data_IF_791190567791
#
_entry.id   IF_791190567791
#
_cell.length_a   1.000
_cell.length_b   1.000
_cell.length_c   1.000
_cell.angle_alpha   90.00
_cell.angle_beta   90.00
_cell.angle_gamma   90.00
#
_symmetry.space_group_name_H-M   'P 1'
#
loop_
_entity.id
_entity.type
_entity.pdbx_description
1 polymer ?
#
# COMPACT_ATOMS: atom_id res chain seq x y z
N UNK A 1 15.80 1.48 -8.94
CA UNK A 1 15.15 1.51 -7.59
C UNK A 1 14.72 3.01 -7.76
N UNK A 2 13.43 2.42 -7.26
CA UNK A 2 12.21 4.09 -7.34
C UNK A 2 13.04 4.56 -6.17
N UNK A 3 13.22 6.11 -5.99
CA UNK A 3 13.29 6.72 -4.14
C UNK A 3 12.43 6.71 -3.47
N UNK A 4 12.30 6.55 -2.62
CA UNK A 4 10.76 6.21 -1.58
C UNK A 4 10.36 7.02 -1.24
N UNK A 5 10.30 8.18 -1.70
CA UNK A 5 9.99 9.95 -2.10
C UNK A 5 9.64 9.98 -3.23
N UNK A 6 8.62 9.35 -3.92
CA UNK A 6 8.33 9.61 -5.45
C UNK A 6 6.52 10.13 -5.59
N UNK A 7 6.53 11.36 -6.14
CA UNK A 7 5.13 11.59 -6.15
C UNK A 7 4.24 10.46 -7.39
N UNK A 8 2.86 10.44 -6.76
CA UNK A 8 1.82 9.43 -7.64
C UNK A 8 2.21 9.51 -9.08
N UNK A 9 1.86 8.52 -9.73
CA UNK A 9 1.99 8.28 -11.55
C UNK A 9 0.93 7.53 -11.75
N UNK A 10 0.12 7.94 -12.83
CA UNK A 10 -0.95 7.26 -13.30
C UNK A 10 -0.61 5.99 -13.85
N UNK A 11 -1.46 5.22 -13.25
CA UNK A 11 -1.56 3.60 -14.12
C UNK A 11 -2.60 3.05 -14.43
N UNK A 12 -2.80 2.18 -15.28
CA UNK A 12 -3.99 1.25 -16.06
C UNK A 12 -4.04 0.45 -15.82
N UNK A 13 -5.49 0.23 -15.28
CA UNK A 13 -5.74 -1.61 -14.68
C UNK A 13 -7.22 -1.76 -15.48
N UNK A 14 -7.54 -2.91 -15.54
CA UNK A 14 -8.70 -3.25 -16.09
C UNK A 14 -9.44 -3.97 -14.72
N UNK A 15 -11.08 -3.74 -14.74
CA UNK A 15 -11.77 -4.23 -13.89
C UNK A 15 -12.90 -3.79 -14.38
N UNK A 16 -13.77 -5.07 -14.41
CA UNK A 16 -14.82 -5.65 -15.47
C UNK A 16 -15.07 -5.13 -16.47
N UNK A 17 -13.60 -5.44 -17.21
CA UNK A 17 -13.67 -4.87 -18.98
C UNK A 17 -13.29 -3.61 -19.13
N UNK A 18 -12.98 -2.49 -18.17
CA UNK A 18 -13.17 -1.50 -17.93
C UNK A 18 -11.94 -1.02 -17.81
N UNK A 19 -11.48 -0.16 -18.55
CA UNK A 19 -9.72 0.60 -18.32
C UNK A 19 -10.34 1.84 -17.39
N UNK A 20 -9.52 1.80 -15.72
CA UNK A 20 -9.35 2.54 -15.20
C UNK A 20 -8.34 2.98 -14.91
N UNK A 21 -7.95 4.10 -14.87
CA UNK A 21 -6.84 4.97 -14.41
C UNK A 21 -6.99 5.36 -12.76
N UNK A 22 -5.43 4.82 -12.24
CA UNK A 22 -5.30 5.13 -10.65
C UNK A 22 -3.98 6.22 -10.72
N UNK A 23 -4.11 6.69 -9.68
CA UNK A 23 -2.95 7.34 -8.94
C UNK A 23 -2.42 6.98 -8.25
N UNK A 24 -1.08 6.25 -8.60
CA UNK A 24 -0.22 5.59 -7.42
C UNK A 24 1.42 6.24 -7.02
N UNK A 25 2.16 6.19 -5.89
CA UNK A 25 2.88 5.88 -5.85
C UNK A 25 4.10 4.87 -6.47
N UNK A 26 5.24 5.03 -6.98
CA UNK A 26 5.60 4.02 -7.51
C UNK A 26 6.32 2.81 -6.26
N UNK A 27 6.45 3.08 -5.60
CA UNK A 27 6.73 1.81 -4.49
C UNK A 27 5.17 1.08 -4.33
N UNK A 28 4.05 1.78 -3.74
CA UNK A 28 3.03 1.03 -4.10
C UNK A 28 2.63 0.52 -5.37
N UNK A 29 2.57 0.60 -6.23
CA UNK A 29 2.66 0.14 -7.79
C UNK A 29 3.50 -1.38 -8.07
N UNK A 30 4.54 -0.83 -7.31
CA UNK A 30 5.62 -1.91 -6.88
C UNK A 30 5.66 -3.47 -5.93
N UNK A 31 4.71 -3.07 -4.87
CA UNK A 31 4.17 -3.61 -3.70
C UNK A 31 2.78 -4.37 -4.20
N UNK A 32 2.02 -3.74 -5.10
CA UNK A 32 0.80 -4.00 -5.37
C UNK A 32 1.11 -5.70 -6.49
N UNK A 33 2.20 -5.39 -7.77
CA UNK A 33 3.01 -6.17 -9.18
C UNK A 33 3.36 -7.11 -7.66
N UNK A 34 4.39 -7.48 -7.21
CA UNK A 34 4.61 -8.47 -5.99
C UNK A 34 3.32 -9.27 -5.12
N UNK A 35 2.85 -8.09 -4.90
CA UNK A 35 1.68 -9.25 -3.98
C UNK A 35 0.72 -9.97 -4.97
N UNK A 36 0.60 -9.42 -5.81
CA UNK A 36 0.10 -10.12 -7.03
C UNK A 36 0.82 -11.42 -7.71
N UNK A 37 2.15 -11.14 -7.87
CA UNK A 37 2.79 -12.43 -8.25
C UNK A 37 2.75 -13.38 -6.99
N UNK A 38 3.16 -13.06 -5.60
CA UNK A 38 2.97 -13.93 -4.68
C UNK A 38 1.65 -14.52 -4.15
N UNK A 39 0.95 -14.33 -5.12
CA UNK A 39 -0.60 -15.08 -4.93
C UNK A 39 -0.99 -15.89 -6.42
N UNK A 40 0.00 -15.78 -7.34
CA UNK A 40 -0.18 -16.41 -8.64
C UNK A 40 -1.36 -15.50 -9.53
N UNK A 41 -1.56 -13.96 -9.16
CA UNK A 41 -2.89 -13.32 -10.02
C UNK A 41 -2.24 -12.46 -10.66
N UNK A 42 -2.78 -12.29 -11.80
CA UNK A 42 -2.44 -10.85 -12.59
C UNK A 42 -2.87 -9.82 -11.77
N UNK A 43 -2.30 -8.37 -12.00
CA UNK A 43 -2.63 -7.28 -11.30
C UNK A 43 -3.98 -6.78 -11.83
N UNK A 44 -4.17 -7.13 -12.34
CA UNK A 44 -5.86 -6.65 -12.64
C UNK A 44 -6.88 -7.54 -11.94
N UNK A 45 -6.52 -8.62 -12.01
CA UNK A 45 -7.72 -9.44 -10.97
C UNK A 45 -7.15 -9.01 -9.27
N UNK A 46 -6.18 -8.55 -9.00
CA UNK A 46 -5.97 -8.58 -7.69
C UNK A 46 -6.66 -6.88 -7.25
N UNK A 47 -6.41 -5.98 -8.45
CA UNK A 47 -7.22 -5.08 -8.24
C UNK A 47 -8.64 -5.10 -8.36
N UNK A 48 -9.23 -6.06 -8.80
CA UNK A 48 -10.57 -6.22 -9.55
C UNK A 48 -11.46 -7.07 -7.89
N UNK A 49 -10.31 -7.68 -7.18
CA UNK A 49 -10.59 -8.26 -5.92
C UNK A 49 -10.95 -6.96 -4.85
N UNK A 50 -9.53 -6.22 -4.78
CA UNK A 50 -9.61 -4.66 -4.02
C UNK A 50 -10.75 -3.57 -3.96
N UNK A 51 -11.11 -3.70 -5.39
CA UNK A 51 -12.09 -3.03 -6.28
C UNK A 51 -13.74 -4.12 -5.32
N UNK A 52 -14.49 -5.06 -5.45
CA UNK A 52 -14.72 -5.88 -5.23
C UNK A 52 -15.57 -5.49 -3.55
N UNK A 53 -14.02 -5.70 -2.75
CA UNK A 53 -14.36 -5.46 -1.48
C UNK A 53 -14.24 -4.17 -0.71
N UNK A 54 -13.42 -2.93 -1.13
CA UNK A 54 -14.29 -1.66 -0.40
C UNK A 54 -15.58 -1.24 -1.17
N UNK A 55 -15.93 -1.53 -1.99
CA UNK A 55 -17.36 -1.57 -2.40
C UNK A 55 -18.29 -1.69 -1.09
N UNK A 56 -18.42 -2.61 -0.87
CA UNK A 56 -19.07 -4.00 0.25
C UNK A 56 -18.34 -3.29 1.82
N UNK A 57 -17.72 -2.05 1.70
CA UNK A 57 -17.02 -1.35 3.12
C UNK A 57 -17.81 -0.39 2.85
N UNK A 58 -18.73 -0.32 4.70
CA UNK A 58 -19.79 1.11 5.03
C UNK A 58 -18.93 2.47 4.28
N UNK A 59 -17.46 2.39 4.67
CA UNK A 59 -16.94 3.48 4.40
C UNK A 59 -16.26 3.48 2.98
N UNK A 60 -16.67 3.39 1.81
CA UNK A 60 -15.53 3.23 0.87
C UNK A 60 -14.84 3.84 0.07
N UNK A 61 -13.56 3.84 0.37
CA UNK A 61 -12.25 4.85 0.19
C UNK A 61 -12.05 4.89 -1.47
N UNK A 62 -12.13 5.74 -2.55
CA UNK A 62 -11.52 5.56 -3.75
C UNK A 62 -10.38 4.56 -3.91
N UNK A 63 -10.38 4.01 -5.53
CA UNK A 63 -9.71 2.72 -5.67
C UNK A 63 -8.26 2.83 -5.13
N UNK A 64 -7.48 4.09 -5.56
CA UNK A 64 -6.28 4.50 -5.16
C UNK A 64 -5.77 4.50 -3.65
N UNK A 65 -7.14 4.98 -3.09
CA UNK A 65 -6.79 4.70 -1.38
C UNK A 65 -7.17 3.23 -0.75
N UNK A 66 -8.06 2.60 -1.55
CA UNK A 66 -8.15 1.39 -1.31
C UNK A 66 -7.03 0.44 -1.45
N UNK A 67 -6.34 0.41 -2.36
CA UNK A 67 -5.35 -0.75 -2.39
C UNK A 67 -3.86 0.11 -2.02
N UNK A 68 -3.79 1.45 -1.36
CA UNK A 68 -2.75 1.61 -0.49
C UNK A 68 -3.26 0.68 1.31
N UNK A 69 -4.41 0.89 1.48
CA UNK A 69 -4.62 0.48 2.69
C UNK A 69 -4.55 -0.89 2.23
N UNK A 70 -4.99 -1.44 1.60
CA UNK A 70 -5.26 -3.26 0.96
C UNK A 70 -3.52 -3.25 1.75
N UNK A 71 -2.81 -2.96 0.67
CA UNK A 71 -1.18 -3.45 0.91
C UNK A 71 -0.72 -3.06 2.37
N UNK A 72 -1.14 -2.30 2.93
CA UNK A 72 -0.61 -1.74 4.38
C UNK A 72 -1.32 -3.06 5.12
N UNK A 73 -2.17 -3.28 5.27
CA UNK A 73 -2.66 -4.65 6.48
C UNK A 73 -2.71 -5.65 5.61
N UNK A 74 -2.24 -6.48 4.28
CA UNK A 74 -2.61 -7.75 3.96
C UNK A 74 -0.85 -7.86 3.46
N UNK A 75 0.12 -6.65 2.84
CA UNK A 75 1.35 -7.36 3.04
C UNK A 75 2.65 -6.76 3.84
N UNK A 76 2.04 -5.68 4.83
CA UNK A 76 3.04 -5.51 6.22
C UNK A 76 3.15 -6.34 7.24
N UNK A 77 2.46 -7.36 7.28
CA UNK A 77 2.28 -8.37 8.43
C UNK A 77 3.60 -9.23 8.69
N UNK A 78 4.73 -8.59 8.27
CA UNK A 78 6.04 -9.54 8.70
C UNK A 78 7.29 -8.40 9.08
N UNK A 79 6.55 -7.71 9.88
CA UNK A 79 7.55 -6.73 10.63
C UNK A 79 7.47 -7.04 12.48
N UNK A 80 6.47 -7.39 13.08
CA UNK A 80 6.42 -7.19 14.26
C UNK A 80 7.33 -8.54 15.21
N UNK A 81 8.57 -8.23 14.78
CA UNK A 81 9.55 -9.27 15.61
C UNK A 81 10.92 -8.36 15.65
N UNK A 82 11.46 -7.87 16.39
CA UNK A 82 12.59 -7.44 17.17
C UNK A 82 12.78 -5.63 16.53
N UNK A 83 12.98 -5.03 18.03
CA UNK A 83 12.79 -3.58 17.73
C UNK A 83 14.20 -2.87 17.71
N UNK A 84 13.94 -1.79 16.55
CA UNK A 84 15.20 -0.94 16.79
C UNK A 84 14.21 0.08 16.00
N UNK A 85 12.98 0.52 16.81
CA UNK A 85 12.73 1.92 15.70
C UNK A 85 13.27 2.86 16.49
N UNK A 86 13.61 3.70 15.10
CA UNK A 86 14.50 5.27 15.70
C UNK A 86 14.35 6.16 16.92
N UNK A 87 12.80 6.01 17.27
CA UNK A 87 12.37 7.10 18.17
C UNK A 87 12.61 6.56 19.65
N UNK A 88 13.39 5.13 20.14
CA UNK A 88 13.34 4.47 21.21
C UNK A 88 14.70 4.56 22.33
N UNK A 89 14.56 5.88 21.65
CA UNK A 89 15.76 7.00 23.00
C UNK A 89 15.13 8.66 22.98
N UNK A 90 14.69 8.97 23.27
CA UNK A 90 14.64 10.45 23.84
C UNK A 90 15.87 10.41 25.16
N UNK A 91 16.96 10.86 24.86
CA UNK A 91 17.44 11.15 26.19
C UNK A 91 17.03 12.26 27.29
N UNK A 92 17.10 11.73 28.19
CA UNK A 92 16.10 12.57 29.25
C UNK A 92 16.82 14.37 29.38
N UNK A 93 15.59 15.17 29.80
CA UNK A 93 15.80 16.08 29.71
C UNK A 93 17.01 16.55 31.52
N UNK A 94 18.32 16.27 31.82
CA UNK A 94 18.57 17.16 32.27
C UNK A 94 18.54 18.36 32.74
N UNK A 95 17.94 18.65 34.19
CA UNK A 95 18.23 19.88 34.32
C UNK A 95 19.17 20.20 34.77
N UNK A 96 19.93 21.31 34.67
CA UNK A 96 20.92 21.79 35.17
C UNK A 96 20.63 23.53 36.13
N UNK A 97 20.68 22.99 37.55
CA UNK A 97 20.97 23.98 38.57
C UNK A 97 22.44 24.60 38.14
#
# INVERSE_FOLDING_TARGET
MTTPYHPPKKYSVRIEGHRTSVSLEPVFWDLLRRAAARRGLAVNTLVAGIDAERIRSDTPPGLAGAIRVWLATHEMTERTQKGDGPWSAAPGNDQQD
#
